data_IF_544221568757
#
_entry.id   IF_544221568757
#
_cell.length_a   1.000
_cell.length_b   1.000
_cell.length_c   1.000
_cell.angle_alpha   90.00
_cell.angle_beta   90.00
_cell.angle_gamma   90.00
#
_symmetry.space_group_name_H-M   'P 1'
#
loop_
_entity.id
_entity.type
_entity.pdbx_description
1 polymer ?
#
# COMPACT_ATOMS: atom_id res chain seq x y z
N UNK A 1 -34.39 -15.02 -21.66
CA UNK A 1 -33.12 -14.80 -21.59
C UNK A 1 -32.74 -15.06 -19.85
N UNK A 2 -30.88 -15.10 -19.61
CA UNK A 2 -30.88 -15.80 -18.52
C UNK A 2 -30.49 -14.75 -17.49
N UNK A 3 -30.82 -14.82 -16.34
CA UNK A 3 -31.15 -13.58 -15.48
C UNK A 3 -29.42 -13.24 -15.60
N UNK A 4 -28.71 -12.05 -14.98
CA UNK A 4 -27.53 -11.90 -15.27
C UNK A 4 -26.99 -12.08 -13.71
N UNK A 5 -25.87 -12.62 -13.46
CA UNK A 5 -25.43 -12.80 -12.05
C UNK A 5 -25.81 -11.68 -11.35
N UNK A 6 -25.82 -12.04 -9.84
CA UNK A 6 -25.38 -10.64 -9.15
C UNK A 6 -25.13 -11.59 -7.32
N UNK A 7 -23.93 -10.49 -7.40
CA UNK A 7 -23.28 -10.94 -6.28
C UNK A 7 -24.08 -10.17 -4.78
N UNK A 8 -24.65 -11.13 -3.91
CA UNK A 8 -24.95 -10.51 -2.60
C UNK A 8 -23.77 -9.75 -1.76
N UNK A 9 -22.46 -9.78 -2.12
CA UNK A 9 -21.63 -9.54 -1.06
C UNK A 9 -21.41 -7.77 -2.30
N UNK A 10 -21.88 -7.33 -3.45
CA UNK A 10 -21.10 -6.42 -4.11
C UNK A 10 -20.81 -5.26 -3.63
N UNK A 11 -21.50 -4.93 -2.40
CA UNK A 11 -21.64 -3.27 -1.28
C UNK A 11 -20.35 -3.64 -0.38
N UNK A 12 -20.28 -5.05 -0.32
CA UNK A 12 -19.10 -5.05 0.91
C UNK A 12 -18.02 -5.19 0.04
N UNK A 13 -17.77 -5.74 -0.80
CA UNK A 13 -16.44 -5.41 -1.50
C UNK A 13 -16.16 -4.24 -1.80
N UNK A 14 -17.01 -3.39 -2.31
CA UNK A 14 -17.30 -1.68 -2.67
C UNK A 14 -16.25 -1.28 -1.43
N UNK A 15 -16.43 -1.50 -0.16
CA UNK A 15 -15.77 -0.89 1.07
C UNK A 15 -15.18 -1.47 1.67
N UNK A 16 -14.84 -2.84 1.29
CA UNK A 16 -12.85 -3.67 1.31
C UNK A 16 -12.11 -2.85 0.38
N UNK A 17 -12.85 -2.26 -0.93
CA UNK A 17 -11.82 -1.72 -2.31
C UNK A 17 -11.34 0.04 -1.37
N UNK A 18 -12.51 0.47 -1.15
CA UNK A 18 -12.13 1.45 -0.13
C UNK A 18 -11.28 2.06 0.95
N UNK A 19 -11.63 0.78 1.86
CA UNK A 19 -10.63 0.36 2.97
C UNK A 19 -9.19 0.61 2.26
N UNK A 20 -9.27 -0.49 1.19
CA UNK A 20 -7.54 -1.14 0.91
C UNK A 20 -7.03 0.31 0.32
N UNK A 21 -8.14 1.12 -0.50
CA UNK A 21 -7.41 2.57 -1.36
C UNK A 21 -7.21 3.60 -0.19
N UNK A 22 -8.01 3.60 1.07
CA UNK A 22 -7.60 4.58 2.03
C UNK A 22 -6.12 4.28 2.75
N UNK A 23 -6.02 2.77 2.98
CA UNK A 23 -5.09 2.55 3.38
C UNK A 23 -3.27 2.71 2.97
N UNK A 24 -3.83 2.20 1.45
CA UNK A 24 -2.43 3.35 0.27
C UNK A 24 -1.98 4.62 0.66
N UNK A 25 -3.28 5.15 0.74
CA UNK A 25 -3.14 6.64 0.91
C UNK A 25 -2.52 7.05 2.35
N UNK A 26 -2.68 6.30 3.35
CA UNK A 26 -2.00 6.59 4.20
C UNK A 26 -0.75 5.85 4.55
N UNK A 27 -0.30 4.72 3.77
CA UNK A 27 0.90 4.54 3.69
C UNK A 27 1.87 5.61 2.97
N UNK A 28 1.62 5.80 2.11
CA UNK A 28 2.26 6.79 1.34
C UNK A 28 2.05 8.02 1.82
N UNK A 29 1.48 8.67 2.95
CA UNK A 29 2.00 9.76 3.78
C UNK A 29 2.78 9.36 4.69
N UNK A 30 2.52 8.26 5.50
CA UNK A 30 3.62 7.50 6.63
C UNK A 30 5.48 7.62 5.49
N UNK A 31 5.31 6.92 4.24
CA UNK A 31 6.52 6.92 4.02
C UNK A 31 7.30 8.44 3.31
N UNK A 32 5.95 9.51 2.55
CA UNK A 32 6.33 10.84 2.69
C UNK A 32 6.79 11.87 4.23
N UNK A 33 6.42 11.75 5.12
CA UNK A 33 6.81 12.05 6.65
C UNK A 33 8.19 10.83 7.04
N UNK A 34 8.94 9.77 6.26
CA UNK A 34 9.98 9.16 6.71
C UNK A 34 10.88 10.22 5.80
N UNK A 35 10.76 9.75 4.65
CA UNK A 35 11.62 10.57 3.36
C UNK A 35 11.97 12.22 3.90
N UNK A 36 10.57 12.72 3.93
CA UNK A 36 11.05 14.27 4.69
C UNK A 36 12.17 14.74 6.07
N UNK A 37 11.90 13.52 6.64
CA UNK A 37 12.65 13.26 8.17
C UNK A 37 14.00 13.13 7.39
N UNK A 38 14.10 12.18 6.99
CA UNK A 38 15.57 11.66 6.60
C UNK A 38 16.43 12.92 5.85
N UNK A 39 15.54 13.16 4.78
CA UNK A 39 16.30 14.80 3.88
C UNK A 39 16.50 15.89 5.03
N UNK A 40 15.56 16.29 5.94
CA UNK A 40 16.18 16.95 7.42
C UNK A 40 17.46 16.52 8.09
N UNK A 41 17.29 15.59 8.62
CA UNK A 41 18.28 14.98 9.08
C UNK A 41 20.16 14.95 8.04
N UNK A 42 19.92 14.39 7.13
CA UNK A 42 20.90 14.55 5.81
C UNK A 42 21.42 16.12 5.52
N UNK A 43 20.41 16.87 5.68
CA UNK A 43 20.96 18.20 5.85
C UNK A 43 21.74 18.87 6.71
N UNK A 44 21.17 18.26 8.14
CA UNK A 44 22.14 19.00 8.91
C UNK A 44 23.14 18.11 9.19
N UNK A 45 23.64 17.16 8.64
CA UNK A 45 25.03 16.21 8.48
C UNK A 45 25.74 16.65 7.87
N UNK A 46 24.93 17.30 6.12
CA UNK A 46 26.00 17.94 5.42
C UNK A 46 26.40 19.27 6.01
N UNK A 47 25.62 19.74 6.62
CA UNK A 47 25.69 21.54 7.32
C UNK A 47 26.84 21.35 8.12
N UNK A 48 27.10 19.88 9.02
CA UNK A 48 28.08 19.69 10.33
C UNK A 48 28.98 19.16 9.42
N UNK A 49 29.39 18.36 8.43
CA UNK A 49 30.28 18.19 7.38
C UNK A 49 31.34 19.45 7.09
N UNK A 50 30.32 20.14 6.51
CA UNK A 50 31.12 21.15 5.37
C UNK A 50 31.55 22.80 6.89
N UNK A 51 31.22 22.42 7.88
CA UNK A 51 31.56 23.29 8.86
C UNK A 51 33.32 22.78 9.40
N UNK A 52 33.46 21.00 9.47
CA UNK A 52 33.67 20.84 9.82
C UNK A 52 35.11 20.87 8.57
N UNK A 53 35.01 20.44 7.42
CA UNK A 53 35.73 20.67 6.32
C UNK A 53 36.33 22.20 6.07
N UNK A 54 35.76 23.04 6.66
CA UNK A 54 36.24 24.62 6.01
C UNK A 54 37.10 25.18 7.77
N UNK A 55 36.86 24.42 8.89
CA UNK A 55 37.68 24.64 9.73
C UNK A 55 38.76 24.30 9.90
N UNK A 56 38.78 22.48 9.15
CA UNK A 56 40.55 21.60 9.02
C UNK A 56 40.93 22.67 8.03
N UNK A 57 40.66 23.52 6.55
CA UNK A 57 41.45 24.26 5.70
C UNK A 57 41.92 25.11 6.22
N UNK A 58 41.67 25.42 7.68
CA UNK A 58 41.87 27.33 7.80
C UNK A 58 43.04 27.16 8.39
N UNK A 59 44.04 27.86 7.77
CA UNK A 59 45.56 27.96 8.01
C UNK A 59 45.75 28.40 9.61
N UNK A 60 44.98 29.63 9.83
CA UNK A 60 44.98 29.80 11.48
C UNK A 60 43.57 29.54 12.10
N UNK A 61 43.26 28.99 13.39
CA UNK A 61 41.77 29.15 13.96
C UNK A 61 41.99 29.77 15.17
N UNK A 62 41.61 30.37 15.67
CA UNK A 62 41.25 31.41 16.92
C UNK A 62 40.88 30.87 17.90
N UNK A 63 41.25 30.84 19.13
CA UNK A 63 40.68 30.01 19.94
C UNK A 63 38.67 30.19 20.25
N UNK A 64 38.38 31.21 20.27
CA UNK A 64 36.86 31.93 19.68
C UNK A 64 36.42 30.56 19.03
N UNK A 65 36.67 31.32 17.78
CA UNK A 65 35.99 30.00 16.76
C UNK A 65 36.24 28.56 16.86
N UNK A 66 37.21 27.97 17.62
CA UNK A 66 36.82 27.10 17.82
C UNK A 66 36.06 26.26 19.15
N UNK A 67 35.78 27.46 20.39
CA UNK A 67 35.05 27.50 21.15
C UNK A 67 33.56 27.43 20.79
N UNK A 68 32.86 28.65 19.41
CA UNK A 68 31.84 28.83 19.27
C UNK A 68 31.34 27.63 18.32
N UNK A 69 32.52 27.19 17.40
CA UNK A 69 32.49 26.00 16.52
C UNK A 69 31.90 24.74 17.24
N UNK A 70 32.48 24.02 18.72
CA UNK A 70 32.18 23.71 18.98
C UNK A 70 30.73 23.43 20.16
N UNK A 71 30.34 24.21 20.30
CA UNK A 71 28.95 24.56 21.18
C UNK A 71 28.05 24.56 19.87
N UNK A 72 28.42 25.41 18.92
CA UNK A 72 27.45 24.59 17.20
C UNK A 72 26.96 23.08 16.92
N UNK A 73 27.99 22.46 16.67
CA UNK A 73 28.79 21.18 16.95
C UNK A 73 27.60 20.40 17.44
N UNK A 74 27.51 20.75 18.99
CA UNK A 74 27.41 19.64 19.68
C UNK A 74 25.71 20.21 19.59
N UNK A 75 25.22 21.12 19.10
CA UNK A 75 24.15 21.60 19.24
C UNK A 75 23.41 20.61 17.77
N UNK A 76 23.93 20.62 17.08
CA UNK A 76 23.67 19.85 15.38
C UNK A 76 23.63 18.03 15.56
N UNK A 77 24.67 17.82 16.75
CA UNK A 77 25.04 16.52 16.64
C UNK A 77 23.36 16.17 17.64
N UNK A 78 22.97 17.10 18.65
CA UNK A 78 22.03 16.42 20.01
C UNK A 78 20.53 16.85 18.96
N UNK A 79 20.87 17.85 17.38
CA UNK A 79 19.48 17.96 16.28
C UNK A 79 19.12 16.76 15.60
N UNK A 80 20.46 16.18 14.86
CA UNK A 80 20.64 14.57 14.52
C UNK A 80 19.97 13.86 15.16
N UNK A 81 20.58 13.65 16.47
CA UNK A 81 20.19 12.56 17.28
C UNK A 81 18.39 12.32 17.78
N UNK A 82 18.64 13.80 17.57
CA UNK A 82 16.58 13.99 18.22
C UNK A 82 15.68 13.60 16.80
N UNK A 83 16.37 14.33 15.56
CA UNK A 83 15.88 13.71 14.38
C UNK A 83 15.77 11.91 14.18
N UNK A 84 16.94 11.47 14.25
CA UNK A 84 16.89 9.72 14.40
C UNK A 84 15.51 9.21 15.28
N UNK A 85 15.39 9.54 16.65
CA UNK A 85 14.20 8.88 17.29
C UNK A 85 13.30 9.48 16.78
N UNK A 86 12.55 10.29 16.12
CA UNK A 86 11.41 10.78 15.70
C UNK A 86 11.24 10.13 14.40
N UNK A 87 12.18 10.07 13.12
CA UNK A 87 12.26 9.09 12.49
C UNK A 87 12.31 7.71 12.79
N UNK A 88 12.75 7.11 13.71
CA UNK A 88 12.67 5.50 14.40
C UNK A 88 10.89 5.80 14.71
N UNK A 89 10.17 6.45 14.97
CA UNK A 89 8.94 7.01 15.66
C UNK A 89 7.94 6.80 14.23
N UNK A 90 8.47 7.31 13.16
CA UNK A 90 7.77 7.32 11.77
C UNK A 90 8.29 6.16 11.06
N UNK A 91 8.99 5.27 10.96
CA UNK A 91 8.98 4.21 10.46
C UNK A 91 8.01 3.25 11.14
N UNK A 92 8.01 2.95 12.25
CA UNK A 92 6.84 2.17 13.31
C UNK A 92 5.58 2.78 12.77
N UNK A 93 5.62 4.12 12.29
CA UNK A 93 4.05 4.52 12.01
C UNK A 93 3.79 3.84 10.36
N UNK A 94 4.96 3.69 9.20
CA UNK A 94 4.62 3.32 8.12
C UNK A 94 4.90 2.00 8.04
N UNK A 95 5.53 1.29 9.16
CA UNK A 95 5.20 -0.22 9.20
C UNK A 95 3.63 -0.25 9.50
N UNK A 96 3.07 -0.13 10.76
CA UNK A 96 1.80 -0.30 10.80
C UNK A 96 0.75 0.07 9.77
N UNK A 97 0.82 1.11 8.85
CA UNK A 97 0.17 1.61 7.34
C UNK A 97 1.06 0.41 7.10
N UNK A 98 1.81 -0.42 6.65
CA UNK A 98 2.06 -1.30 5.85
C UNK A 98 1.29 -2.60 5.62
N UNK A 99 1.30 -2.94 7.21
CA UNK A 99 0.74 -4.16 7.90
C UNK A 99 -1.45 -4.21 7.63
N UNK A 100 -1.45 -2.90 7.35
CA UNK A 100 -3.07 -2.54 7.65
C UNK A 100 -3.15 -2.40 6.13
N UNK A 101 -2.41 -2.40 5.17
CA UNK A 101 -2.32 -2.36 4.20
C UNK A 101 -2.66 -4.03 3.37
N UNK A 102 -1.46 -4.53 3.67
CA UNK A 102 -1.29 -6.13 3.62
C UNK A 102 -2.71 -6.62 4.32
N UNK A 103 -3.49 -6.22 5.29
CA UNK A 103 -4.92 -6.79 5.70
C UNK A 103 -6.36 -6.49 5.01
N UNK A 104 -5.88 -4.93 4.52
CA UNK A 104 -6.88 -4.82 3.63
C UNK A 104 -7.27 -4.99 1.92
N UNK A 105 -5.78 -5.47 1.77
CA UNK A 105 -5.81 -6.24 0.56
C UNK A 105 -5.94 -7.44 0.47
N UNK A 106 -5.84 -8.47 1.24
CA UNK A 106 -6.34 -10.07 2.24
C UNK A 106 -7.45 -9.61 1.74
N UNK A 107 -8.50 -8.83 2.46
CA UNK A 107 -9.92 -8.92 2.81
C UNK A 107 -10.22 -8.82 1.97
N UNK A 108 -10.17 -8.25 0.55
CA UNK A 108 -10.76 -7.80 -0.50
C UNK A 108 -10.70 -8.58 -1.35
N UNK A 109 -9.35 -9.58 -1.45
CA UNK A 109 -8.87 -10.68 -2.54
C UNK A 109 -9.78 -11.68 -2.01
N UNK A 110 -10.03 -12.21 -0.65
CA UNK A 110 -10.93 -13.24 -0.28
C UNK A 110 -12.06 -13.13 -0.64
N UNK A 111 -12.42 -11.79 -0.93
CA UNK A 111 -14.08 -11.63 -1.86
C UNK A 111 -14.21 -11.73 -2.95
N UNK A 112 -13.16 -10.93 -3.71
CA UNK A 112 -12.86 -11.19 -5.32
C UNK A 112 -13.36 -12.88 -5.39
N UNK A 113 -12.42 -13.71 -5.19
CA UNK A 113 -12.15 -14.58 -5.33
C UNK A 113 -13.56 -15.55 -4.97
N UNK A 114 -14.70 -15.16 -3.67
CA UNK A 114 -15.72 -15.69 -3.61
C UNK A 114 -16.66 -15.45 -4.65
N UNK A 115 -16.53 -13.95 -5.27
CA UNK A 115 -17.40 -13.98 -6.47
C UNK A 115 -17.26 -14.15 -7.32
N UNK A 116 -16.23 -14.46 -7.95
CA UNK A 116 -15.15 -14.98 -9.10
C UNK A 116 -15.76 -16.44 -9.16
N UNK A 117 -15.76 -17.62 -8.12
CA UNK A 117 -16.12 -18.99 -8.14
C UNK A 117 -18.10 -18.86 -7.99
N UNK A 118 -18.36 -17.78 -7.24
CA UNK A 118 -20.31 -17.85 -7.73
C UNK A 118 -20.34 -17.40 -8.69
N UNK A 119 -19.51 -16.67 -9.74
CA UNK A 119 -19.90 -16.58 -10.99
C UNK A 119 -19.56 -17.49 -11.91
N UNK A 120 -18.21 -18.53 -12.10
CA UNK A 120 -18.41 -19.38 -12.79
C UNK A 120 -19.42 -20.65 -12.53
N UNK A 121 -19.49 -21.14 -11.08
CA UNK A 121 -20.92 -21.79 -10.70
C UNK A 121 -21.99 -21.34 -11.17
N UNK A 122 -22.49 -19.93 -11.64
CA UNK A 122 -23.42 -19.74 -12.05
C UNK A 122 -23.66 -19.53 -13.37
N UNK A 123 -22.66 -19.35 -14.24
CA UNK A 123 -22.77 -20.21 -15.50
C UNK A 123 -22.73 -21.11 -16.37
N UNK A 124 -22.18 -22.34 -15.08
CA UNK A 124 -21.85 -23.89 -15.29
C UNK A 124 -23.35 -24.08 -14.96
N UNK A 125 -24.57 -23.75 -14.21
CA UNK A 125 -25.82 -23.96 -14.19
C UNK A 125 -26.66 -23.50 -15.76
N UNK A 126 -26.28 -22.01 -15.31
CA UNK A 126 -27.20 -21.64 -16.97
C UNK A 126 -26.70 -22.16 -18.03
N UNK A 127 -25.42 -22.87 -17.95
CA UNK A 127 -25.09 -23.80 -19.48
C UNK A 127 -25.78 -25.28 -19.22
N UNK A 128 -26.13 -25.72 -18.01
CA UNK A 128 -26.39 -27.11 -17.99
C UNK A 128 -27.96 -26.80 -18.37
N UNK A 129 -28.97 -25.97 -17.70
CA UNK A 129 -30.01 -25.23 -17.90
C UNK A 129 -30.17 -25.24 -19.38
N UNK A 130 -29.69 -25.04 -20.10
CA UNK A 130 -29.81 -24.76 -21.35
C UNK A 130 -29.60 -25.42 -22.47
N UNK A 131 -28.57 -26.44 -21.97
CA UNK A 131 -28.52 -28.09 -22.47
C UNK A 131 -29.79 -29.23 -22.41
N UNK A 132 -30.15 -28.99 -20.85
CA UNK A 132 -31.47 -29.65 -20.53
C UNK A 132 -32.64 -28.98 -21.69
N UNK A 133 -32.83 -27.41 -21.89
CA UNK A 133 -33.63 -27.03 -22.34
C UNK A 133 -33.65 -27.76 -24.05
N UNK A 134 -32.80 -27.59 -25.09
CA UNK A 134 -32.29 -27.85 -26.22
C UNK A 134 -32.51 -29.00 -26.16
N UNK A 135 -31.88 -30.24 -25.52
CA UNK A 135 -32.20 -31.83 -24.77
C UNK A 135 -34.17 -32.19 -25.23
N UNK A 136 -34.55 -31.04 -24.51
CA UNK A 136 -35.78 -31.68 -24.53
C UNK A 136 -36.22 -31.26 -25.73
N UNK A 137 -36.17 -30.18 -26.13
CA UNK A 137 -36.96 -29.65 -27.45
C UNK A 137 -36.50 -30.76 -29.02
N UNK A 138 -35.46 -31.02 -28.67
CA UNK A 138 -34.86 -32.32 -29.81
C UNK A 138 -35.39 -33.24 -29.37
N UNK A 139 -35.78 -34.18 -28.15
CA UNK A 139 -36.95 -35.00 -28.17
C UNK A 139 -37.44 -34.80 -28.10
N UNK A 140 -39.06 -33.57 -27.86
CA UNK A 140 -39.91 -33.21 -28.76
C UNK A 140 -40.33 -33.43 -30.44
N UNK A 141 -39.24 -32.87 -31.29
CA UNK A 141 -39.59 -32.52 -32.64
C UNK A 141 -38.60 -34.25 -33.03
N UNK A 142 -38.15 -35.07 -32.37
CA UNK A 142 -37.80 -36.22 -32.94
C UNK A 142 -38.89 -37.11 -33.48
N UNK A 143 -38.92 -36.89 -35.26
CA UNK A 143 -39.85 -37.72 -35.60
C UNK A 143 -38.90 -39.53 -35.97
N UNK A 144 -39.53 -40.65 -35.89
CA UNK A 144 -38.27 -41.69 -36.04
C UNK A 144 -38.93 -42.02 -37.05
N UNK A 145 -37.62 -42.48 -38.50
CA UNK A 145 -37.91 -42.65 -39.45
C UNK A 145 -38.60 -44.02 -40.04
N UNK A 146 -40.51 -43.67 -40.73
CA UNK A 146 -41.31 -45.00 -41.40
C UNK A 146 -40.45 -45.59 -42.47
N UNK A 147 -40.34 -46.96 -41.92
CA UNK A 147 -39.58 -47.85 -42.94
C UNK A 147 -40.86 -48.07 -44.11
#
# INVERSE_FOLDING_TARGET
MAKPFRFNLERVLDIRGQLEERAKMELGKASAACTAKQREIDRIINEKNAREASMSQKAVVTPEELWLWQAYRKRLVADIQTGQVKLAELEEVRERCRRTLVTRSKDKKLLEKLKSNKAERHAQQEKLAEQNENDDMASIRYQPPVY
#
